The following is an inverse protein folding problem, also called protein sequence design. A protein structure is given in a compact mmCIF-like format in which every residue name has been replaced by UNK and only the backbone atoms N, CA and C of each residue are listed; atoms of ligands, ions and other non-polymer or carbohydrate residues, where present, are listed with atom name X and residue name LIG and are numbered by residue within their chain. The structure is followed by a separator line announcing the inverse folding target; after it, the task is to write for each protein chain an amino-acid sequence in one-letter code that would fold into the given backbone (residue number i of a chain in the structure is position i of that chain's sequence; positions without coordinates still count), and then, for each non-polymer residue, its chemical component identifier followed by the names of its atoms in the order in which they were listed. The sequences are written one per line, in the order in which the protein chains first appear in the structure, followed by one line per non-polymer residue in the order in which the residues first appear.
data_IF_658323399923
#
_entry.id   IF_658323399923
#
_cell.length_a   1.000
_cell.length_b   1.000
_cell.length_c   1.000
_cell.angle_alpha   90.00
_cell.angle_beta   90.00
_cell.angle_gamma   90.00
#
_symmetry.space_group_name_H-M   'P 1'
#
loop_
_entity.id
_entity.type
_entity.pdbx_description
1 polymer ?
#
# COMPACT_ATOMS: atom_id res chain seq x y z
N UNK A 1 -1.83 12.20 22.66
CA UNK A 1 -1.45 12.52 21.28
C UNK A 1 -2.13 13.39 20.03
N UNK A 2 -2.17 14.40 19.43
CA UNK A 2 -3.30 15.17 18.27
C UNK A 2 -2.25 14.86 17.31
N UNK A 3 -2.66 14.55 16.07
CA UNK A 3 -2.60 13.92 14.50
C UNK A 3 -2.64 15.43 13.68
N UNK A 4 -1.45 15.98 13.22
CA UNK A 4 -1.11 16.60 12.21
C UNK A 4 -0.86 15.96 10.85
N UNK A 5 -1.84 16.36 9.45
CA UNK A 5 -1.44 15.63 9.12
C UNK A 5 -0.35 16.34 7.43
N UNK A 6 -0.31 17.33 7.48
CA UNK A 6 0.83 18.49 7.23
C UNK A 6 1.44 18.30 7.50
N UNK A 7 2.75 17.83 6.16
CA UNK A 7 4.06 18.23 6.39
C UNK A 7 4.93 19.04 5.37
N UNK A 8 4.33 19.71 4.30
CA UNK A 8 4.74 20.29 3.07
C UNK A 8 5.20 22.05 3.66
N UNK A 9 6.37 22.17 3.09
CA UNK A 9 6.84 23.27 3.57
C UNK A 9 6.04 24.27 2.08
N UNK A 10 5.51 25.66 2.81
CA UNK A 10 4.75 26.76 1.84
C UNK A 10 5.71 27.69 1.41
N UNK A 11 5.77 27.59 -0.15
CA UNK A 11 5.59 26.97 -1.18
C UNK A 11 6.86 26.67 -1.92
N UNK A 12 6.90 25.44 -1.97
CA UNK A 12 8.38 24.92 -2.62
C UNK A 12 7.84 23.73 -4.09
N UNK A 13 8.85 23.58 -5.09
CA UNK A 13 8.00 23.29 -5.85
C UNK A 13 8.86 21.70 -5.65
N UNK A 14 10.37 21.89 -5.32
CA UNK A 14 11.02 20.46 -4.70
C UNK A 14 10.83 20.16 -3.18
N UNK A 15 9.62 20.49 -2.88
CA UNK A 15 8.70 20.32 -1.69
C UNK A 15 8.82 18.22 -1.08
N UNK A 16 8.74 17.58 -2.25
CA UNK A 16 8.93 16.03 -2.30
C UNK A 16 10.50 15.77 -1.38
N UNK A 17 11.44 16.78 -1.44
CA UNK A 17 13.08 16.46 -0.81
C UNK A 17 13.16 17.50 -0.04
N UNK A 18 12.37 18.72 0.27
CA UNK A 18 12.52 19.58 1.45
C UNK A 18 11.49 18.92 2.36
N UNK A 19 10.92 18.24 2.40
CA UNK A 19 9.62 17.75 3.34
C UNK A 19 10.66 16.80 4.32
N UNK A 20 11.23 17.53 5.65
CA UNK A 20 10.87 17.10 6.62
C UNK A 20 10.35 15.72 7.76
N UNK A 21 8.69 16.40 7.46
CA UNK A 21 7.71 15.67 8.17
C UNK A 21 7.23 15.63 9.73
N UNK A 22 8.42 16.61 10.35
CA UNK A 22 9.05 16.88 11.49
C UNK A 22 8.58 18.14 11.75
N UNK A 23 7.68 19.07 11.37
CA UNK A 23 7.87 20.57 11.54
C UNK A 23 6.52 20.80 12.97
N UNK A 24 5.84 19.89 13.15
CA UNK A 24 5.08 19.81 14.34
C UNK A 24 5.48 18.94 15.55
N UNK A 25 6.57 17.86 15.52
CA UNK A 25 7.11 17.18 16.35
C UNK A 25 8.43 17.21 16.46
N UNK A 26 9.51 18.55 15.92
CA UNK A 26 9.65 19.44 16.58
C UNK A 26 9.69 20.74 17.20
N UNK A 27 8.32 20.92 17.58
CA UNK A 27 7.76 22.16 18.26
C UNK A 27 7.30 21.35 19.61
N UNK A 28 6.35 20.18 19.18
CA UNK A 28 5.52 20.09 20.13
C UNK A 28 5.38 18.61 20.47
N UNK A 29 5.89 18.08 22.14
CA UNK A 29 6.20 17.03 22.56
C UNK A 29 4.68 15.68 22.02
N UNK A 30 3.76 16.13 22.08
CA UNK A 30 2.50 15.58 21.99
C UNK A 30 1.76 15.31 20.66
N UNK A 31 3.07 15.92 19.75
CA UNK A 31 2.01 15.62 18.13
C UNK A 31 2.43 14.47 17.30
N UNK A 32 2.07 14.20 16.78
CA UNK A 32 2.08 13.27 15.66
C UNK A 32 1.96 13.72 14.38
N UNK A 33 2.69 13.24 13.11
CA UNK A 33 3.10 13.79 11.73
C UNK A 33 2.45 12.80 11.43
N UNK A 34 2.06 13.11 9.85
CA UNK A 34 1.99 11.61 8.54
C UNK A 34 3.22 11.01 8.40
N UNK A 35 3.70 10.21 8.48
CA UNK A 35 4.92 9.73 7.73
C UNK A 35 5.08 10.06 6.05
N UNK A 36 6.34 10.00 5.85
CA UNK A 36 6.60 10.27 4.16
C UNK A 36 5.79 9.16 3.30
N UNK A 37 5.72 7.88 4.17
CA UNK A 37 4.83 6.59 2.96
C UNK A 37 3.32 6.93 3.33
N UNK A 38 2.59 7.57 4.00
CA UNK A 38 1.34 7.36 4.26
C UNK A 38 1.28 9.26 3.59
N UNK A 39 1.87 9.88 2.97
CA UNK A 39 1.37 11.05 2.53
C UNK A 39 1.86 11.00 1.18
N UNK A 40 0.90 11.44 0.35
CA UNK A 40 0.42 11.68 -0.75
C UNK A 40 1.31 11.21 -1.83
N UNK A 41 2.39 11.46 -2.04
CA UNK A 41 3.03 11.04 -3.35
C UNK A 41 3.46 9.14 -2.98
N UNK A 42 2.91 8.45 -1.79
CA UNK A 42 3.01 6.91 -1.77
C UNK A 42 2.22 6.54 -3.01
N UNK A 43 2.92 5.98 -4.25
CA UNK A 43 1.97 5.14 -4.97
C UNK A 43 3.08 3.49 -5.51
N UNK A 44 2.71 2.74 -4.56
CA UNK A 44 3.38 1.89 -4.07
C UNK A 44 3.07 0.81 -5.13
N UNK A 45 2.21 1.09 -6.37
CA UNK A 45 1.56 0.64 -7.42
C UNK A 45 2.45 0.61 -8.79
N UNK A 46 3.70 1.88 -8.44
CA UNK A 46 4.80 2.31 -9.83
C UNK A 46 5.76 0.81 -9.36
N UNK A 47 6.13 1.03 -10.77
CA UNK A 47 7.39 0.42 -11.05
C UNK A 47 8.81 0.60 -10.14
N UNK A 48 9.54 -0.19 -9.77
CA UNK A 48 10.54 0.68 -8.72
C UNK A 48 10.51 1.43 -7.77
N UNK A 49 9.31 1.61 -7.62
CA UNK A 49 8.70 1.91 -6.06
C UNK A 49 9.48 1.72 -4.92
N UNK A 50 9.59 0.73 -4.33
CA UNK A 50 10.20 0.45 -3.08
C UNK A 50 11.55 0.78 -3.08
N UNK A 51 12.41 0.19 -4.10
CA UNK A 51 14.06 0.43 -4.24
C UNK A 51 14.26 2.49 -4.16
N UNK A 52 13.34 2.77 -5.18
CA UNK A 52 13.14 4.36 -5.33
C UNK A 52 13.33 4.93 -3.96
N UNK A 53 12.34 4.80 -3.05
CA UNK A 53 12.13 5.74 -1.60
C UNK A 53 12.47 4.75 -0.31
N UNK A 54 13.56 4.13 -1.23
CA UNK A 54 14.60 3.23 0.45
C UNK A 54 14.74 4.65 1.06
N UNK A 55 15.12 5.58 0.60
CA UNK A 55 15.91 6.58 1.50
C UNK A 55 14.41 7.72 2.46
N UNK A 56 13.33 7.99 1.81
CA UNK A 56 12.34 8.01 3.10
C UNK A 56 12.20 6.62 4.25
N UNK A 57 12.79 5.38 3.77
CA UNK A 57 12.18 4.32 4.52
C UNK A 57 13.28 4.63 5.91
N UNK A 58 14.01 5.20 5.31
CA UNK A 58 15.91 5.17 6.20
C UNK A 58 15.07 6.01 7.16
N UNK A 59 14.42 7.47 6.61
CA UNK A 59 13.94 8.70 7.83
C UNK A 59 13.16 7.93 8.76
N UNK A 60 12.02 7.14 8.20
CA UNK A 60 11.23 6.59 8.83
C UNK A 60 11.64 5.54 9.97
N UNK A 61 12.70 4.94 9.92
CA UNK A 61 13.47 4.37 10.71
C UNK A 61 14.17 5.24 11.84
N UNK A 62 14.85 6.26 11.45
CA UNK A 62 15.50 7.21 12.44
C UNK A 62 14.65 8.08 12.66
N UNK A 63 13.13 8.71 12.66
CA UNK A 63 12.58 9.32 12.94
C UNK A 63 10.91 9.34 13.30
N UNK A 64 10.49 7.95 12.88
CA UNK A 64 9.13 7.52 12.43
C UNK A 64 8.27 7.20 14.12
N UNK A 65 9.61 7.45 15.64
CA UNK A 65 8.62 7.48 16.68
C UNK A 65 7.40 8.29 16.72
N UNK A 66 7.52 9.42 16.35
CA UNK A 66 5.89 9.99 16.71
C UNK A 66 5.65 10.06 15.25
N UNK A 67 5.09 9.10 14.29
CA UNK A 67 4.69 9.43 12.97
C UNK A 67 3.66 8.52 13.42
N UNK A 68 2.67 9.18 12.11
CA UNK A 68 1.60 8.39 11.92
C UNK A 68 2.05 7.36 10.74
N UNK A 69 2.01 6.33 10.72
CA UNK A 69 2.68 5.61 9.00
C UNK A 69 1.64 4.68 9.17
N UNK A 70 2.41 3.68 7.64
CA UNK A 70 1.15 3.14 7.12
C UNK A 70 1.07 3.06 5.57
N UNK A 71 0.48 3.09 4.68
CA UNK A 71 0.46 2.52 3.07
C UNK A 71 -0.41 2.98 2.34
N UNK A 72 -1.67 3.14 3.14
CA UNK A 72 -2.88 3.37 2.76
C UNK A 72 -4.05 4.81 3.07
N UNK A 73 -4.02 5.72 2.17
CA UNK A 73 -4.65 6.44 2.80
C UNK A 73 -5.58 7.27 1.36
N UNK A 74 -6.63 8.34 1.50
CA UNK A 74 -7.36 8.81 0.61
C UNK A 74 -6.04 10.04 -0.41
N UNK A 75 -5.41 10.43 0.34
CA UNK A 75 -4.63 11.15 -0.67
C UNK A 75 -3.46 10.16 -1.47
N UNK A 76 -2.74 8.85 -1.08
CA UNK A 76 -2.36 8.46 -1.55
C UNK A 76 -3.37 7.53 -2.75
N UNK A 77 -4.57 7.06 -2.39
CA UNK A 77 -4.77 6.41 -3.27
C UNK A 77 -5.37 6.98 -4.81
N UNK A 78 -6.18 8.19 -4.24
CA UNK A 78 -6.16 9.48 -5.63
C UNK A 78 -5.32 9.50 -5.94
N UNK A 79 -3.87 9.47 -6.27
CA UNK A 79 -3.18 9.59 -6.77
C UNK A 79 -2.75 8.53 -7.33
N UNK A 80 -3.04 7.39 -7.23
CA UNK A 80 -3.06 6.09 -7.63
C UNK A 80 -4.35 6.02 -8.27
N UNK A 81 -5.49 6.50 -8.56
CA UNK A 81 -6.46 5.72 -8.94
C UNK A 81 -6.68 7.40 -10.14
N UNK A 82 -5.94 8.45 -10.25
CA UNK A 82 -5.69 9.67 -11.32
C UNK A 82 -4.95 9.38 -12.34
N UNK A 83 -3.51 8.22 -11.39
CA UNK A 83 -2.75 8.14 -12.85
C UNK A 83 -3.15 7.34 -14.02
N UNK A 84 -2.88 7.75 -15.38
CA UNK A 84 -3.42 7.34 -16.72
C UNK A 84 -2.03 6.08 -16.88
N UNK A 85 -3.56 4.68 -16.61
CA UNK A 85 -3.00 3.58 -16.62
C UNK A 85 -2.09 3.16 -18.06
N UNK A 86 -2.27 3.91 -18.86
CA UNK A 86 -1.66 3.61 -20.78
C UNK A 86 -0.23 4.56 -20.65
N UNK A 87 0.13 5.11 -19.66
CA UNK A 87 1.31 5.91 -19.35
C UNK A 87 2.19 5.46 -18.35
N UNK A 88 1.66 5.46 -17.72
CA UNK A 88 2.64 4.87 -16.45
C UNK A 88 3.14 3.74 -16.12
N UNK A 89 4.38 3.59 -16.28
CA UNK A 89 4.89 2.31 -15.74
C UNK A 89 4.70 1.42 -14.03
N UNK A 90 3.41 1.32 -14.17
CA UNK A 90 3.01 0.04 -13.18
C UNK A 90 3.76 -1.25 -13.00
N UNK A 91 3.64 -1.73 -11.52
CA UNK A 91 4.30 -2.99 -11.55
C UNK A 91 3.37 -4.40 -11.60
N UNK A 92 3.20 -4.53 -12.64
CA UNK A 92 2.42 -5.66 -13.43
C UNK A 92 2.49 -7.02 -13.01
N UNK A 93 3.47 -7.34 -11.61
CA UNK A 93 3.57 -8.31 -11.23
C UNK A 93 2.97 -8.43 -9.72
N UNK A 94 1.92 -6.92 -9.45
CA UNK A 94 1.19 -7.25 -8.03
C UNK A 94 -0.21 -7.69 -8.54
N UNK A 95 0.20 -8.15 -9.69
CA UNK A 95 -1.95 -8.40 -9.72
C UNK A 95 -1.97 -8.52 -11.89
N UNK A 96 -3.22 -9.97 -12.11
CA UNK A 96 -3.50 -9.66 -13.12
C UNK A 96 -4.39 -8.72 -14.12
N UNK A 97 -4.57 -7.71 -13.24
CA UNK A 97 -5.66 -6.58 -13.82
C UNK A 97 -5.32 -5.50 -13.06
N UNK A 98 -5.75 -4.31 -13.71
CA UNK A 98 -5.31 -2.95 -12.98
C UNK A 98 -5.86 -2.70 -11.65
N UNK A 99 -6.99 -3.46 -11.25
CA UNK A 99 -7.36 -3.56 -9.82
C UNK A 99 -6.62 -4.39 -8.87
N UNK A 100 -6.27 -5.71 -10.00
CA UNK A 100 -5.29 -6.55 -8.67
C UNK A 100 -3.99 -5.60 -8.16
N UNK A 101 -3.80 -5.07 -9.25
CA UNK A 101 -2.28 -4.04 -9.26
C UNK A 101 -2.55 -2.84 -8.27
N UNK A 102 -3.93 -2.40 -8.42
CA UNK A 102 -3.51 -1.48 -7.56
C UNK A 102 -4.33 -1.69 -5.51
N UNK A 103 -4.98 -2.63 -5.79
CA UNK A 103 -5.44 -3.01 -4.56
C UNK A 103 -4.55 -3.81 -3.77
N UNK A 104 -3.60 -4.81 -4.44
CA UNK A 104 -2.41 -5.31 -3.81
C UNK A 104 -1.49 -4.36 -3.23
N UNK A 105 -1.06 -3.39 -4.14
CA UNK A 105 -0.60 -2.71 -4.12
C UNK A 105 -0.42 -1.46 -2.48
N UNK A 106 -1.61 -1.82 -2.42
CA UNK A 106 -2.58 -0.67 -1.11
C UNK A 106 -2.76 -1.57 -0.07
N UNK A 107 -2.16 -2.81 -0.27
CA UNK A 107 -3.17 -3.88 0.89
C UNK A 107 -2.16 -5.48 0.65
N UNK A 108 -1.30 -5.17 0.51
CA UNK A 108 -0.02 -6.27 0.48
C UNK A 108 0.43 -6.71 2.04
N UNK A 109 0.59 -8.34 1.65
CA UNK A 109 0.75 -8.69 3.22
C UNK A 109 2.16 -8.28 3.77
N UNK A 110 3.26 -8.31 2.81
CA UNK A 110 4.90 -7.53 2.97
C UNK A 110 4.38 -6.48 3.27
N UNK A 111 3.79 -5.89 2.88
CA UNK A 111 3.45 -3.99 3.46
C UNK A 111 3.02 -3.58 4.89
N UNK A 112 2.02 -4.86 5.14
CA UNK A 112 1.07 -5.23 6.19
C UNK A 112 2.62 -5.27 7.09
N UNK A 113 2.94 -6.45 6.89
CA UNK A 113 4.34 -6.81 8.20
C UNK A 113 5.22 -5.59 8.35
N UNK A 114 5.74 -4.86 7.29
CA UNK A 114 6.90 -4.31 7.27
C UNK A 114 5.90 -2.88 8.20
N UNK A 115 4.64 -2.43 7.95
CA UNK A 115 4.41 -1.35 9.15
C UNK A 115 4.15 -2.24 10.26
N UNK A 116 3.02 -3.09 10.65
CA UNK A 116 2.68 -3.28 11.84
C UNK A 116 3.44 -3.88 12.64
N UNK A 117 4.45 -4.58 12.21
CA UNK A 117 5.21 -5.45 13.07
C UNK A 117 7.13 -5.13 13.13
N UNK A 118 7.07 -4.16 11.97
CA UNK A 118 8.97 -3.79 12.49
C UNK A 118 9.43 -2.65 12.24
N UNK A 119 8.35 -1.61 11.41
CA UNK A 119 8.72 -0.10 11.35
C UNK A 119 7.88 0.74 12.26
N UNK A 120 8.67 1.79 12.86
CA UNK A 120 8.74 2.76 14.02
C UNK A 120 7.12 3.59 13.57
N UNK A 121 6.54 4.46 14.00
CA UNK A 121 5.44 5.17 14.26
C UNK A 121 3.78 4.03 14.43
N UNK A 122 2.91 5.14 14.53
CA UNK A 122 1.25 4.49 14.58
C UNK A 122 0.72 4.17 12.99
N UNK A 123 0.86 2.79 12.86
CA UNK A 123 -0.02 2.34 11.31
C UNK A 123 -0.89 2.66 11.25
N UNK A 124 -1.92 3.61 10.50
CA UNK A 124 -3.24 3.88 9.93
C UNK A 124 -3.38 2.77 8.99
N UNK A 125 -4.62 2.27 8.74
CA UNK A 125 -5.00 1.45 8.12
C UNK A 125 -6.48 1.72 7.35
N UNK A 126 -6.96 2.04 6.33
CA UNK A 126 -8.32 2.09 5.44
C UNK A 126 -8.99 1.02 5.29
N UNK A 127 -10.43 0.80 5.75
CA UNK A 127 -11.40 0.10 5.82
C UNK A 127 -11.44 -0.52 4.19
N UNK A 128 -11.41 0.18 3.64
CA UNK A 128 -11.85 0.11 2.18
C UNK A 128 -10.62 -0.45 1.36
N UNK A 129 -9.06 0.00 1.95
CA UNK A 129 -7.95 -1.04 1.26
C UNK A 129 -8.06 -2.25 2.43
N UNK A 130 -8.21 -2.09 2.92
CA UNK A 130 -8.42 -3.70 3.55
C UNK A 130 -9.49 -4.91 3.17
N UNK A 131 -10.27 -4.27 2.79
CA UNK A 131 -11.63 -4.87 2.42
C UNK A 131 -11.70 -4.73 0.40
N UNK A 132 -10.39 -4.18 -0.09
CA UNK A 132 -10.33 -4.47 -1.67
C UNK A 132 -11.89 -3.77 -2.28
N UNK A 133 -12.28 -2.50 -1.27
CA UNK A 133 -13.37 -2.71 -1.86
C UNK A 133 -13.24 -0.89 -2.71
N UNK A 134 -13.81 -0.68 -3.94
CA UNK A 134 -13.17 0.13 -4.68
C UNK A 134 -13.29 1.18 -3.66
N UNK A 135 -12.25 2.29 -4.13
CA UNK A 135 -12.14 3.64 -3.17
C UNK A 135 -11.58 4.82 -4.16
N UNK A 136 -11.38 5.85 -3.70
CA UNK A 136 -10.95 7.32 -3.89
C UNK A 136 -10.83 8.44 -3.33
N UNK A 137 -10.86 9.41 -3.55
CA UNK A 137 -11.53 10.97 -2.72
C UNK A 137 -11.97 11.71 -3.86
N UNK A 138 -13.15 11.49 -3.08
CA UNK A 138 -14.42 12.28 -4.52
C UNK A 138 -14.65 13.80 -3.09
N UNK A 139 -14.76 14.53 -4.27
CA UNK A 139 -15.14 16.04 -4.05
C UNK A 139 -16.82 16.19 -4.35
N UNK A 140 -17.35 16.05 -3.39
CA UNK A 140 -18.95 16.68 -3.41
C UNK A 140 -19.39 17.73 -3.10
N UNK A 141 -18.34 18.61 -2.87
CA UNK A 141 -18.67 19.86 -1.83
C UNK A 141 -19.67 21.50 -3.02
N UNK A 142 -19.52 21.35 -4.38
CA UNK A 142 -20.32 22.34 -5.00
C UNK A 142 -20.45 21.79 -6.13
N UNK A 143 -22.07 22.53 -7.24
CA UNK A 143 -22.12 22.26 -8.52
C UNK A 143 -21.19 23.20 -9.40
N UNK A 144 -20.35 23.78 -8.73
CA UNK A 144 -19.70 24.60 -10.34
C UNK A 144 -18.79 23.84 -10.62
N UNK A 145 -17.83 23.37 -10.10
CA UNK A 145 -16.77 22.20 -10.20
C UNK A 145 -17.02 21.01 -9.92
N UNK A 146 -18.51 20.34 -9.92
CA UNK A 146 -18.84 19.37 -9.91
C UNK A 146 -18.26 18.26 -11.21
N UNK A 147 -18.28 18.71 -12.48
CA UNK A 147 -18.08 18.28 -13.86
C UNK A 147 -16.78 18.35 -14.09
N UNK A 148 -15.71 19.31 -13.54
CA UNK A 148 -14.28 18.88 -13.19
C UNK A 148 -13.59 18.10 -12.59
N UNK A 149 -14.69 18.03 -11.30
CA UNK A 149 -14.20 17.14 -10.53
C UNK A 149 -14.47 15.76 -11.03
N UNK A 150 -15.43 15.18 -11.43
CA UNK A 150 -15.91 13.37 -11.75
C UNK A 150 -15.10 13.74 -13.31
N UNK A 151 -14.65 14.10 -13.60
CA UNK A 151 -13.80 14.69 -15.14
C UNK A 151 -11.95 13.86 -14.52
N UNK A 152 -11.39 14.87 -13.30
CA UNK A 152 -10.62 14.32 -13.16
C UNK A 152 -10.21 13.44 -12.53
N UNK A 153 -11.64 12.80 -12.13
CA UNK A 153 -11.34 11.37 -11.57
C UNK A 153 -11.81 10.43 -12.67
N UNK A 154 -11.69 10.43 -14.04
CA UNK A 154 -12.15 9.33 -15.16
C UNK A 154 -11.41 8.25 -14.74
N UNK A 155 -10.36 7.80 -14.52
CA UNK A 155 -9.17 6.76 -14.63
C UNK A 155 -9.56 6.09 -13.48
N UNK A 156 -10.25 6.53 -12.12
CA UNK A 156 -11.15 5.78 -11.16
C UNK A 156 -11.98 4.03 -11.91
N UNK A 157 -12.59 4.54 -12.84
CA UNK A 157 -13.71 3.80 -13.56
C UNK A 157 -12.55 2.33 -13.82
N UNK A 158 -11.03 2.79 -14.62
CA UNK A 158 -10.05 1.59 -15.30
C UNK A 158 -9.50 1.37 -14.10
N UNK A 159 -8.96 1.54 -12.81
CA UNK A 159 -8.26 1.14 -12.05
C UNK A 159 -8.94 0.30 -11.21
N UNK A 160 -10.21 0.80 -10.41
CA UNK A 160 -11.03 -0.02 -9.68
C UNK A 160 -12.57 -0.65 -10.23
N UNK A 161 -12.82 -0.56 -11.62
CA UNK A 161 -14.36 -0.98 -12.11
C UNK A 161 -13.82 -1.98 -13.06
N UNK A 162 -14.18 -3.08 -12.46
CA UNK A 162 -14.20 -4.19 -13.86
C UNK A 162 -15.82 -4.01 -14.52
N UNK A 163 -15.92 -5.15 -15.81
CA UNK A 163 -16.77 -4.78 -16.76
C UNK A 163 -17.86 -5.86 -15.87
N UNK A 164 -17.29 -6.93 -15.37
CA UNK A 164 -18.60 -7.83 -14.72
C UNK A 164 -19.19 -6.50 -13.28
N UNK A 165 -18.09 -5.64 -12.76
CA UNK A 165 -18.79 -4.58 -11.67
C UNK A 165 -19.96 -3.77 -11.92
N UNK A 166 -19.60 -3.39 -13.26
CA UNK A 166 -20.41 -2.36 -13.97
C UNK A 166 -21.44 -3.52 -14.88
N UNK A 167 -21.76 -4.48 -14.76
CA UNK A 167 -22.44 -5.23 -15.15
C UNK A 167 -23.52 -5.13 -14.43
N UNK A 168 -23.20 -5.50 -13.39
CA UNK A 168 -24.40 -5.63 -11.86
C UNK A 168 -25.80 -4.55 -11.82
N UNK A 169 -26.92 -4.88 -12.04
CA UNK A 169 -27.42 -3.83 -11.86
C UNK A 169 -27.84 -2.86 -11.04
N UNK A 170 -27.59 -3.15 -9.43
CA UNK A 170 -27.58 -2.59 -8.61
C UNK A 170 -26.60 -1.31 -7.99
N UNK A 171 -25.44 -1.94 -9.08
CA UNK A 171 -24.04 -0.85 -9.42
C UNK A 171 -24.21 0.23 -10.61
N UNK A 172 -24.10 1.19 -10.51
CA UNK A 172 -23.87 2.86 -11.61
C UNK A 172 -25.28 2.53 -12.28
N UNK A 173 -26.11 2.32 -11.70
CA UNK A 173 -27.71 2.04 -11.81
C UNK A 173 -28.15 3.65 -12.49
N UNK A 174 -27.51 4.69 -11.89
CA UNK A 174 -28.38 6.04 -12.32
C UNK A 174 -27.49 6.55 -13.60
N UNK A 175 -25.99 6.14 -13.70
CA UNK A 175 -25.33 6.43 -14.39
C UNK A 175 -25.97 5.42 -15.95
N UNK A 176 -26.32 4.46 -15.93
CA UNK A 176 -26.90 3.58 -16.83
C UNK A 176 -28.21 4.01 -17.49
N UNK A 177 -28.90 4.67 -16.59
CA UNK A 177 -30.25 5.53 -17.23
C UNK A 177 -29.79 6.88 -18.16
N UNK A 178 -28.59 7.39 -18.27
CA UNK A 178 -28.20 8.03 -19.38
C UNK A 178 -27.86 7.20 -20.27
N UNK A 179 -28.22 5.82 -20.88
CA UNK A 179 -27.56 5.00 -22.17
C UNK A 179 -26.17 4.34 -21.73
N UNK A 180 -25.47 4.74 -20.76
CA UNK A 180 -24.18 4.10 -20.46
C UNK A 180 -24.87 2.62 -20.67
N UNK A 181 -24.39 1.39 -21.70
CA UNK A 181 -24.90 0.00 -21.34
C UNK A 181 -23.66 -0.62 -21.04
N UNK A 182 -22.65 -0.42 -21.23
CA UNK A 182 -21.72 -0.53 -21.19
C UNK A 182 -20.23 -0.05 -20.33
N UNK A 183 -18.99 -0.70 -20.11
CA UNK A 183 -18.08 0.22 -18.82
C UNK A 183 -17.27 0.89 -19.94
N UNK A 184 -16.79 0.48 -21.30
CA UNK A 184 -15.88 1.10 -22.24
C UNK A 184 -16.55 2.42 -23.02
N UNK A 185 -17.82 2.39 -23.36
CA UNK A 185 -18.15 3.60 -23.55
C UNK A 185 -18.19 4.57 -22.55
N UNK A 186 -18.18 4.11 -20.92
CA UNK A 186 -18.18 5.10 -20.32
C UNK A 186 -17.23 5.65 -19.56
N UNK A 187 -16.26 4.73 -19.71
CA UNK A 187 -14.70 5.62 -19.99
C UNK A 187 -14.43 6.17 -20.71
N UNK A 188 -14.36 5.90 -22.49
CA UNK A 188 -14.00 6.99 -22.97
C UNK A 188 -15.00 8.57 -22.74
N UNK A 189 -16.34 8.45 -22.22
CA UNK A 189 -17.13 9.49 -21.84
C UNK A 189 -16.10 10.25 -20.80
N UNK A 190 -15.57 9.59 -19.56
CA UNK A 190 -14.80 10.44 -18.88
C UNK A 190 -13.32 11.12 -19.52
N UNK A 191 -12.71 10.44 -20.36
CA UNK A 191 -11.50 10.41 -20.95
C UNK A 191 -11.52 11.61 -21.56
N UNK A 192 -12.94 11.71 -22.64
CA UNK A 192 -13.09 12.90 -23.24
C UNK A 192 -13.69 14.22 -22.26
N UNK A 193 -14.16 13.60 -21.45
CA UNK A 193 -14.80 15.24 -19.99
C UNK A 193 -13.44 15.81 -19.68
N UNK A 194 -12.55 15.08 -19.35
CA UNK A 194 -11.14 15.73 -18.85
C UNK A 194 -10.49 16.39 -19.76
N UNK A 195 -10.44 15.53 -20.86
CA UNK A 195 -9.76 16.72 -22.24
C UNK A 195 -10.32 18.10 -22.65
N UNK A 196 -11.93 18.07 -22.58
CA UNK A 196 -12.25 18.96 -23.06
C UNK A 196 -12.55 19.60 -21.49
N UNK A 197 -12.11 19.71 -19.95
CA UNK A 197 -12.12 20.50 -19.09
C UNK A 197 -10.72 21.58 -19.51
N UNK A 198 -9.24 20.74 -19.54
CA UNK A 198 -8.47 21.55 -20.61
C UNK A 198 -8.25 22.53 -21.47
N UNK A 199 -8.99 21.54 -22.50
CA UNK A 199 -9.40 22.83 -23.70
C UNK A 199 -10.24 23.42 -23.68
N UNK A 200 -10.94 23.69 -23.07
CA UNK A 200 -11.94 24.86 -23.01
C UNK A 200 -11.53 25.57 -21.56
N UNK A 201 -11.18 25.57 -20.95
CA UNK A 201 -10.60 26.34 -19.35
C UNK A 201 -11.77 26.14 -18.91
N UNK A 202 -12.69 24.99 -18.69
CA UNK A 202 -13.51 24.68 -18.06
C UNK A 202 -14.95 25.58 -18.18
N UNK A 203 -15.05 26.15 -19.53
CA UNK A 203 -16.19 26.64 -20.17
C UNK A 203 -16.87 25.85 -20.72
N UNK A 204 -18.07 24.96 -19.73
CA UNK A 204 -19.50 23.96 -19.56
C UNK A 204 -20.09 24.55 -20.94
N UNK A 205 -20.15 25.63 -21.43
CA UNK A 205 -21.02 25.46 -22.73
C UNK A 205 -20.09 24.92 -23.81
N UNK A 206 -18.84 25.61 -23.71
CA UNK A 206 -17.86 25.23 -24.88
C UNK A 206 -17.70 23.72 -25.14
N UNK A 207 -17.63 22.99 -23.70
CA UNK A 207 -17.49 21.70 -23.07
C UNK A 207 -18.77 21.10 -23.74
N UNK A 208 -20.24 21.64 -23.63
CA UNK A 208 -21.35 20.96 -24.31
C UNK A 208 -21.15 21.23 -25.74
N UNK A 209 -20.67 22.41 -26.48
CA UNK A 209 -20.42 21.62 -28.01
C UNK A 209 -19.52 20.95 -28.51
N UNK A 210 -18.58 20.80 -27.89
CA UNK A 210 -17.65 20.15 -28.48
C UNK A 210 -17.77 18.67 -28.32
N UNK A 211 -18.58 17.95 -27.56
CA UNK A 211 -19.22 17.00 -26.94
C UNK A 211 -19.95 16.70 -28.35
N UNK A 212 -21.27 17.04 -28.10
CA UNK A 212 -22.34 17.11 -29.16
C UNK A 212 -21.46 16.80 -30.39
N UNK A 213 -20.26 17.50 -30.96
CA UNK A 213 -19.69 17.20 -32.12
C UNK A 213 -18.91 15.71 -32.62
N UNK A 214 -18.49 15.80 -31.42
CA UNK A 214 -17.60 14.12 -31.03
C UNK A 214 -18.64 13.52 -31.88
N UNK A 215 -19.81 13.10 -31.09
CA UNK A 215 -20.63 11.86 -32.44
C UNK A 215 -20.42 10.40 -31.10
N UNK A 216 -19.73 10.60 -29.54
CA UNK A 216 -19.22 9.80 -28.95
C UNK A 216 -20.63 9.15 -27.90
N UNK A 217 -21.88 9.79 -27.98
CA UNK A 217 -22.88 9.65 -27.72
C UNK A 217 -23.99 8.96 -28.57
N UNK A 218 -23.25 8.48 -29.54
CA UNK A 218 -24.54 8.21 -30.58
C UNK A 218 -25.78 8.77 -30.55
N UNK A 219 -27.03 8.46 -30.50
CA UNK A 219 -28.52 9.37 -30.47
C UNK A 219 -28.56 10.45 -29.56
N UNK A 220 -27.73 10.06 -28.52
CA UNK A 220 -27.42 10.82 -27.02
C UNK A 220 -27.09 12.42 -27.32
N UNK A 221 -26.69 12.46 -28.16
CA UNK A 221 -25.62 13.49 -28.23
C UNK A 221 -26.83 14.87 -28.14
N UNK A 222 -28.11 14.95 -29.02
CA UNK A 222 -28.89 16.22 -29.18
C UNK A 222 -29.45 16.40 -27.91
N UNK A 223 -29.24 15.42 -26.63
CA UNK A 223 -29.83 15.79 -25.73
C UNK A 223 -28.54 16.61 -24.36
N UNK A 224 -27.37 16.11 -24.31
CA UNK A 224 -26.14 16.87 -23.88
C UNK A 224 -26.40 18.22 -24.01
N UNK A 225 -26.60 18.60 -22.94
CA UNK A 225 -27.11 20.02 -22.07
C UNK A 225 -26.31 20.23 -20.99
N UNK A 226 -25.47 21.96 -20.71
CA UNK A 226 -25.18 21.86 -19.38
C UNK A 226 -25.33 21.49 -18.07
N UNK A 227 -26.98 21.45 -18.09
CA UNK A 227 -27.83 21.08 -17.25
C UNK A 227 -27.61 19.40 -17.19
N UNK A 228 -27.17 18.69 -17.77
CA UNK A 228 -27.41 17.06 -18.36
C UNK A 228 -26.21 16.85 -17.55
N UNK A 229 -25.16 17.75 -17.60
CA UNK A 229 -23.84 17.49 -17.48
C UNK A 229 -23.89 17.54 -15.97
N UNK A 230 -24.37 18.61 -15.60
CA UNK A 230 -24.42 18.46 -14.04
C UNK A 230 -25.32 17.79 -13.43
N UNK A 231 -26.06 17.67 -13.97
CA UNK A 231 -27.24 16.28 -13.14
C UNK A 231 -26.13 14.71 -13.79
N UNK A 232 -25.76 14.69 -14.70
CA UNK A 232 -24.58 13.32 -14.72
C UNK A 232 -23.66 13.56 -13.66
N UNK A 233 -22.85 14.51 -13.35
CA UNK A 233 -21.75 14.45 -12.33
C UNK A 233 -22.53 14.33 -11.38
N UNK A 234 -23.56 14.33 -11.03
CA UNK A 234 -24.00 14.99 -9.25
C UNK A 234 -24.31 12.96 -9.30
N UNK A 235 -24.95 12.29 -10.36
CA UNK A 235 -25.55 10.69 -10.49
C UNK A 235 -24.21 9.91 -10.58
N UNK A 236 -23.12 10.27 -11.31
CA UNK A 236 -22.01 9.40 -10.96
C UNK A 236 -21.13 9.37 -9.82
N UNK A 237 -21.11 10.47 -9.05
CA UNK A 237 -20.73 10.67 -7.45
C UNK A 237 -21.80 9.83 -6.80
N UNK A 238 -23.04 10.20 -6.60
CA UNK A 238 -23.73 9.29 -5.89
C UNK A 238 -23.60 7.70 -6.18
N UNK A 239 -23.35 7.02 -7.65
CA UNK A 239 -23.13 5.69 -8.06
C UNK A 239 -21.42 5.66 -7.60
N UNK A 240 -20.39 6.38 -7.60
CA UNK A 240 -19.08 6.20 -7.17
C UNK A 240 -19.25 5.77 -5.55
N UNK A 241 -20.29 6.54 -4.73
CA UNK A 241 -19.83 6.58 -3.28
C UNK A 241 -20.75 5.31 -2.73
N UNK A 242 -21.94 4.82 -4.39
CA UNK A 242 -22.71 3.13 -3.98
C UNK A 242 -21.82 2.27 -3.69
N UNK A 243 -20.84 2.07 -5.03
CA UNK A 243 -19.55 1.12 -5.47
C UNK A 243 -18.55 1.72 -4.35
N UNK A 244 -18.14 2.64 -4.07
CA UNK A 244 -17.30 2.76 -2.49
C UNK A 244 -17.72 2.02 -1.21
N UNK A 245 -19.13 1.68 -1.37
CA UNK A 245 -19.51 1.39 -0.06
C UNK A 245 -18.75 -0.17 0.99
N UNK A 246 -17.88 -0.22 1.51
CA UNK A 246 -17.40 -1.49 1.93
C UNK A 246 -18.86 -2.28 2.87
N UNK A 247 -19.33 -1.56 3.82
CA UNK A 247 -20.28 -2.80 4.26
C UNK A 247 -20.68 -3.70 3.31
N UNK A 248 -21.17 -3.05 2.22
CA UNK A 248 -22.31 -3.32 1.25
C UNK A 248 -21.44 -4.36 -0.24
N UNK A 249 -20.06 -3.91 -0.06
CA UNK A 249 -18.84 -4.44 -1.19
C UNK A 249 -19.03 -6.23 -0.29
N UNK A 250 -18.96 -6.32 0.84
CA UNK A 250 -18.20 -6.72 1.69
C UNK A 250 -19.65 -8.66 2.02
N UNK A 251 -21.06 -7.28 2.23
CA UNK A 251 -21.82 -8.65 2.60
C UNK A 251 -22.24 -9.31 1.00
N UNK A 252 -22.08 -8.23 -0.28
CA UNK A 252 -22.02 -9.08 -1.15
C UNK A 252 -21.58 -9.70 -1.73
N UNK A 253 -20.30 -9.89 -1.34
CA UNK A 253 -18.77 -11.01 -1.70
C UNK A 253 -19.35 -11.86 -0.74
N UNK A 254 -19.89 -11.75 0.65
CA UNK A 254 -20.20 -13.05 1.54
C UNK A 254 -21.18 -14.13 0.90
N UNK A 255 -22.08 -12.84 -0.09
CA UNK A 255 -23.68 -13.30 -0.25
C UNK A 255 -23.14 -14.18 -2.05
N UNK A 256 -22.17 -14.13 -2.78
CA UNK A 256 -21.90 -14.72 -4.14
C UNK A 256 -21.69 -16.08 -3.71
N UNK A 257 -21.35 -16.87 -2.85
CA UNK A 257 -21.57 -18.41 -2.54
C UNK A 257 -22.49 -18.77 -3.38
N UNK A 258 -22.47 -20.01 -3.94
CA UNK A 258 -23.35 -20.99 -3.94
C UNK A 258 -24.22 -20.93 -2.58
N UNK A 259 -25.83 -21.04 -2.46
CA UNK A 259 -27.05 -21.23 -1.85
C UNK A 259 -26.79 -22.73 -1.93
N UNK A 260 -26.21 -23.21 -0.52
CA UNK A 260 -26.92 -24.94 -0.46
C UNK A 260 -28.02 -25.11 -0.11
N UNK A 261 -28.82 -26.13 -0.29
CA UNK A 261 -30.14 -26.06 -0.05
C UNK A 261 -30.19 -26.41 1.63
N UNK A 262 -29.34 -26.70 2.55
CA UNK A 262 -28.75 -26.37 3.83
C UNK A 262 -29.25 -24.67 4.24
N UNK A 263 -29.03 -24.05 3.63
CA UNK A 263 -29.01 -22.70 4.38
C UNK A 263 -27.90 -22.40 3.94
N UNK A 264 -26.71 -23.01 3.59
CA UNK A 264 -25.70 -22.23 3.88
C UNK A 264 -24.48 -22.04 2.61
N UNK A 265 -24.13 -21.04 2.80
CA UNK A 265 -23.10 -20.06 1.32
C UNK A 265 -22.15 -20.90 1.24
N UNK A 266 -21.66 -21.13 0.12
CA UNK A 266 -20.02 -22.25 0.16
C UNK A 266 -19.61 -20.52 -0.59
N UNK A 267 -18.64 -20.52 0.44
CA UNK A 267 -17.22 -19.47 0.49
C UNK A 267 -16.69 -19.73 -1.26
N UNK A 268 -16.99 -19.00 -2.04
CA UNK A 268 -16.01 -18.38 -3.56
C UNK A 268 -14.50 -18.25 -2.74
N UNK A 269 -13.43 -18.75 -4.16
CA UNK A 269 -12.11 -18.12 -4.15
C UNK A 269 -11.61 -17.12 -4.16
N UNK A 270 -12.89 -15.98 -4.35
CA UNK A 270 -12.30 -14.40 -3.86
C UNK A 270 -12.34 -14.33 -2.34
N UNK A 271 -14.04 -14.84 -1.61
CA UNK A 271 -13.97 -14.80 0.04
C UNK A 271 -13.00 -15.52 0.58
N UNK A 272 -12.31 -16.84 0.35
CA UNK A 272 -11.32 -17.38 1.21
C UNK A 272 -9.94 -16.63 1.07
N UNK A 273 -9.41 -15.55 0.14
CA UNK A 273 -8.32 -15.07 0.26
C UNK A 273 -8.57 -13.68 0.81
N UNK A 274 -9.94 -12.91 1.02
CA UNK A 274 -9.97 -11.58 1.53
C UNK A 274 -10.13 -11.89 2.99
N UNK A 275 -10.68 -13.64 3.15
CA UNK A 275 -10.68 -13.90 4.80
C UNK A 275 -9.41 -14.40 5.39
N UNK A 276 -8.27 -14.74 4.49
CA UNK A 276 -7.13 -14.96 4.68
C UNK A 276 -6.40 -13.83 5.54
N UNK A 277 -6.41 -12.77 4.50
CA UNK A 277 -5.76 -11.80 4.38
C UNK A 277 -6.28 -10.77 5.83
N UNK A 278 -7.60 -10.97 6.12
CA UNK A 278 -8.16 -10.28 7.32
C UNK A 278 -7.59 -10.65 8.30
N UNK A 279 -7.45 -12.12 8.55
CA UNK A 279 -6.74 -12.95 9.65
C UNK A 279 -5.70 -12.33 9.70
N UNK A 280 -4.97 -12.21 8.92
CA UNK A 280 -3.98 -12.32 9.01
C UNK A 280 -3.21 -10.58 9.24
N UNK A 281 -4.25 -9.94 8.80
CA UNK A 281 -3.67 -8.67 9.17
C UNK A 281 -4.47 -8.24 10.83
N UNK A 282 -5.37 -8.73 10.96
CA UNK A 282 -5.37 -9.09 12.82
C UNK A 282 -4.69 -9.01 13.74
N UNK A 283 -3.78 -10.27 12.94
CA UNK A 283 -2.73 -11.13 13.21
C UNK A 283 -1.63 -10.02 13.72
N UNK A 284 -1.19 -9.43 12.77
CA UNK A 284 0.08 -8.47 12.66
C UNK A 284 -0.59 -7.31 13.77
N UNK A 285 -1.80 -6.82 13.88
CA UNK A 285 -2.60 -5.80 14.44
C UNK A 285 -2.03 -6.12 16.37
N UNK A 286 -2.70 -7.67 16.40
CA UNK A 286 -2.35 -7.94 17.76
C UNK A 286 -0.74 -8.16 18.24
N UNK A 287 -0.18 -8.41 17.56
CA UNK A 287 1.35 -8.28 17.35
C UNK A 287 2.02 -7.27 17.81
N UNK A 288 1.76 -6.11 17.31
CA UNK A 288 1.67 -4.61 17.46
C UNK A 288 1.52 -4.21 18.92
N UNK A 289 0.22 -4.48 18.80
CA UNK A 289 -0.34 -4.62 20.28
C UNK A 289 0.14 -4.84 21.59
N UNK A 290 1.11 -6.31 21.66
CA UNK A 290 2.08 -6.78 22.32
C UNK A 290 3.48 -6.58 22.25
N UNK A 291 4.07 -5.47 21.16
CA UNK A 291 5.16 -5.42 21.26
C UNK A 291 5.14 -4.04 21.13
N UNK A 292 4.59 -3.06 21.94
CA UNK A 292 4.50 -1.57 21.81
C UNK A 292 6.12 -0.82 21.60
N UNK A 293 7.28 -1.15 21.91
CA UNK A 293 8.68 -0.83 22.08
C UNK A 293 8.58 -0.54 20.79
N UNK A 294 7.90 -1.71 19.85
CA UNK A 294 8.40 -1.11 17.97
C UNK A 294 7.65 0.21 17.48
N UNK A 295 7.06 0.71 18.31
CA UNK A 295 6.78 2.03 17.66
C UNK A 295 7.72 2.92 17.89
N UNK A 296 9.17 2.51 18.84
CA UNK A 296 9.80 3.69 19.01
C UNK A 296 10.77 3.78 17.55
N UNK A 297 11.53 4.66 17.08
CA UNK A 297 12.38 4.43 16.14
C UNK A 297 13.75 3.91 17.01
N UNK A 298 14.42 3.36 15.19
CA UNK A 298 15.57 2.23 15.20
C UNK A 298 16.12 2.57 16.34
N UNK A 299 16.78 1.84 17.18
CA UNK A 299 18.21 2.13 18.06
C UNK A 299 19.48 1.68 17.13
N UNK A 300 20.53 1.77 18.24
CA UNK A 300 21.73 1.27 17.52
C UNK A 300 21.93 -0.26 17.24
N UNK A 301 20.84 -1.07 18.26
CA UNK A 301 21.03 -2.53 17.80
C UNK A 301 20.18 -2.62 17.04
N UNK A 302 19.18 -1.74 16.36
CA UNK A 302 18.52 -2.05 15.12
C UNK A 302 19.48 -2.21 13.81
N UNK A 303 18.73 -2.50 12.58
CA UNK A 303 19.07 -2.79 11.41
C UNK A 303 18.17 -3.18 10.74
N UNK A 304 17.97 -2.28 9.21
CA UNK A 304 17.29 -2.56 7.99
C UNK A 304 18.08 -2.07 6.88
N UNK A 305 18.35 -3.15 5.81
CA UNK A 305 18.68 -3.09 4.65
C UNK A 305 17.63 -3.52 3.65
N UNK A 306 17.86 -3.36 2.20
CA UNK A 306 17.92 -4.26 1.28
C UNK A 306 18.80 -5.05 0.75
N UNK A 307 18.45 -6.08 0.27
CA UNK A 307 19.42 -7.12 0.30
C UNK A 307 20.02 -6.86 -1.80
N UNK A 308 21.66 -6.52 -1.32
CA UNK A 308 22.25 -6.03 -3.02
C UNK A 308 23.03 -7.08 -3.36
N UNK A 309 23.02 -7.15 -4.52
CA UNK A 309 22.09 -6.90 -5.95
C UNK A 309 21.04 -7.12 -5.56
N UNK A 310 20.06 -6.50 -6.31
CA UNK A 310 18.95 -6.49 -6.17
C UNK A 310 18.36 -7.94 -6.89
N UNK A 311 18.76 -7.87 -8.08
CA UNK A 311 19.00 -9.16 -9.21
C UNK A 311 17.27 -9.16 -9.66
N UNK A 312 16.72 -8.30 -9.96
CA UNK A 312 15.24 -8.78 -9.86
C UNK A 312 14.22 -8.40 -8.89
N UNK A 313 14.97 -8.55 -7.70
CA UNK A 313 13.74 -8.35 -6.19
C UNK A 313 14.40 -7.61 -5.56
N UNK A 314 13.23 -6.53 -4.70
CA UNK A 314 13.71 -5.70 -3.92
C UNK A 314 13.37 -6.46 -2.33
N UNK A 315 14.24 -7.47 -1.86
CA UNK A 315 13.92 -7.98 -0.74
C UNK A 315 14.40 -6.98 0.63
N UNK A 316 13.63 -6.31 1.13
CA UNK A 316 13.85 -5.57 2.82
C UNK A 316 13.76 -6.99 3.66
N UNK A 317 14.94 -6.52 4.39
CA UNK A 317 15.34 -7.23 5.73
C UNK A 317 15.98 -6.55 6.82
N UNK A 318 16.21 -6.85 7.88
CA UNK A 318 15.97 -6.37 9.07
C UNK A 318 15.98 -7.37 10.43
N UNK A 319 16.33 -6.50 11.35
CA UNK A 319 16.35 -7.19 13.10
C UNK A 319 16.04 -6.20 13.53
N UNK A 320 15.13 -6.23 14.80
CA UNK A 320 14.82 -5.08 16.02
C UNK A 320 15.07 -5.91 17.16
N UNK A 321 15.73 -5.52 18.55
CA UNK A 321 15.49 -5.72 19.65
C UNK A 321 14.53 -5.06 20.40
N UNK A 322 13.69 -5.77 21.57
CA UNK A 322 13.20 -5.58 22.05
C UNK A 322 14.27 -5.29 23.35
N UNK A 323 13.99 -3.93 23.85
CA UNK A 323 15.09 -3.07 25.33
C UNK A 323 14.83 -3.98 26.44
N UNK A 324 13.21 -4.31 26.75
CA UNK A 324 12.98 -4.77 27.57
C UNK A 324 13.17 -6.02 28.40
N UNK A 325 13.18 -7.18 27.40
CA UNK A 325 13.03 -8.29 26.97
C UNK A 325 14.80 -9.30 26.13
N UNK A 326 15.23 -8.48 25.35
CA UNK A 326 16.46 -8.31 24.83
C UNK A 326 15.96 -9.65 23.72
N UNK A 327 14.71 -9.76 23.30
CA UNK A 327 14.06 -10.45 22.56
C UNK A 327 14.41 -10.00 21.49
N UNK A 328 14.49 -10.38 19.76
CA UNK A 328 15.18 -10.07 18.73
C UNK A 328 13.70 -10.55 17.86
N UNK A 329 13.61 -9.86 16.65
CA UNK A 329 12.95 -10.06 15.86
C UNK A 329 13.33 -9.58 14.21
N UNK A 330 13.10 -10.56 13.06
CA UNK A 330 14.21 -10.40 11.87
C UNK A 330 12.68 -10.57 10.95
N UNK A 331 12.68 -9.53 9.93
CA UNK A 331 11.88 -9.41 9.03
C UNK A 331 12.61 -9.90 7.20
N UNK A 332 11.92 -11.03 6.49
CA UNK A 332 12.15 -10.93 5.28
C UNK A 332 11.25 -10.50 4.62
N UNK A 333 11.02 -9.94 3.37
CA UNK A 333 9.64 -9.39 2.89
C UNK A 333 10.33 -8.96 1.42
N UNK A 334 9.92 -9.74 0.83
CA UNK A 334 9.66 -9.05 -0.80
C UNK A 334 8.91 -8.01 -1.33
N UNK A 335 9.24 -6.90 -1.29
CA UNK A 335 8.79 -5.78 -1.36
C UNK A 335 8.26 -5.23 -3.02
N UNK A 336 8.75 -6.12 -4.13
CA UNK A 336 9.05 -5.85 -5.33
C UNK A 336 9.71 -6.97 -5.98
N UNK A 337 8.94 -7.19 -7.04
CA UNK A 337 9.79 -8.23 -8.14
C UNK A 337 9.51 -9.24 -8.35
N UNK A 338 10.53 -9.91 -8.87
CA UNK A 338 10.39 -11.61 -9.02
C UNK A 338 10.64 -12.34 -7.62
N UNK A 339 10.05 -13.91 -7.51
CA UNK A 339 10.19 -14.78 -6.73
C UNK A 339 11.60 -14.69 -6.40
N UNK A 340 12.24 -14.52 -5.38
CA UNK A 340 13.92 -14.50 -4.81
C UNK A 340 13.72 -15.58 -3.70
N UNK A 341 14.42 -16.81 -3.89
CA UNK A 341 14.87 -17.61 -2.79
C UNK A 341 16.02 -17.05 -2.03
N UNK A 342 15.69 -17.23 -0.29
CA UNK A 342 16.86 -16.93 0.51
C UNK A 342 16.40 -18.24 1.75
N UNK A 343 17.63 -18.29 2.53
CA UNK A 343 17.77 -18.95 3.92
C UNK A 343 18.02 -18.30 4.85
N UNK A 344 17.26 -18.22 5.51
CA UNK A 344 16.75 -17.28 6.76
C UNK A 344 18.13 -17.04 7.53
N UNK A 345 18.08 -17.95 8.13
CA UNK A 345 19.48 -17.87 8.95
C UNK A 345 20.76 -17.33 8.35
N UNK A 346 21.05 -17.40 6.72
CA UNK A 346 22.30 -16.92 6.22
C UNK A 346 22.27 -15.18 6.03
N UNK A 347 20.83 -15.02 6.44
CA UNK A 347 20.56 -13.63 6.07
C UNK A 347 20.29 -12.56 7.03
N UNK A 348 20.01 -13.39 7.79
CA UNK A 348 20.05 -12.75 9.72
C UNK A 348 21.31 -12.49 9.93
N UNK A 349 22.21 -13.70 9.88
CA UNK A 349 23.85 -13.60 10.14
C UNK A 349 24.42 -12.48 9.39
N UNK A 350 24.08 -12.34 8.37
CA UNK A 350 25.11 -11.40 7.16
C UNK A 350 24.49 -9.68 8.08
N UNK A 351 23.04 -9.87 8.40
CA UNK A 351 22.75 -8.30 9.25
C UNK A 351 23.66 -8.20 10.22
N UNK A 352 23.30 -9.40 11.30
CA UNK A 352 24.27 -9.47 12.44
C UNK A 352 25.51 -8.81 12.71
N UNK A 353 26.31 -9.90 11.57
CA UNK A 353 27.53 -9.27 11.64
C UNK A 353 28.03 -7.97 11.13
N UNK A 354 26.58 -7.12 10.46
CA UNK A 354 26.80 -6.19 10.07
C UNK A 354 26.59 -5.11 11.32
N UNK A 355 26.06 -5.39 12.32
CA UNK A 355 25.52 -4.19 13.42
C UNK A 355 27.07 -3.93 14.30
N UNK A 356 28.25 -5.58 13.92
CA UNK A 356 29.24 -5.53 14.69
C UNK A 356 30.18 -4.21 13.99
N UNK A 357 31.06 -3.04 14.97
CA UNK A 357 31.64 -2.50 14.04
C UNK A 357 33.04 -3.24 13.18
N UNK A 358 33.00 -2.43 12.34
CA UNK A 358 34.31 -3.36 11.45
C UNK A 358 35.96 -2.82 12.32
N UNK A 359 36.63 -4.28 12.98
CA UNK A 359 37.46 -3.50 13.58
C UNK A 359 38.19 -3.21 12.71
N UNK A 360 38.97 -1.93 13.10
CA UNK A 360 39.84 -1.63 12.16
C UNK A 360 40.84 -2.94 11.76
N UNK A 361 41.59 -2.74 9.82
CA UNK A 361 42.62 -3.78 9.62
C UNK A 361 44.08 -4.03 11.01
N UNK A 362 43.97 -2.93 11.76
CA UNK A 362 45.30 -2.45 12.57
C UNK A 362 45.44 -3.75 13.79
N UNK A 363 44.82 -4.21 13.96
CA UNK A 363 44.40 -5.36 15.37
C UNK A 363 45.53 -6.95 14.62
N UNK A 364 46.76 -6.45 14.95
CA UNK A 364 47.91 -8.21 14.64
C UNK A 364 47.37 -9.02 14.86
N UNK A 365 47.30 -9.78 13.38
CA UNK A 365 46.62 -11.57 13.42
C UNK A 365 46.83 -12.57 14.47
N UNK A 366 47.61 -12.11 15.10
CA UNK A 366 47.50 -12.95 16.07
C UNK A 366 47.16 -12.76 17.47
N UNK A 367 45.75 -11.32 17.98
CA UNK A 367 44.88 -11.08 18.71
C UNK A 367 43.77 -11.24 18.30
N UNK A 368 43.63 -11.37 16.88
CA UNK A 368 41.94 -11.69 16.13
C UNK A 368 42.17 -13.49 16.46
N UNK A 369 42.83 -14.27 15.97
CA UNK A 369 43.18 -16.06 16.01
C UNK A 369 43.30 -15.92 17.69
N UNK A 370 43.36 -15.18 18.58
CA UNK A 370 43.11 -15.85 20.06
C UNK A 370 41.78 -15.10 20.34
N UNK A 371 40.89 -14.51 19.86
CA UNK A 371 39.53 -14.27 20.36
C UNK A 371 38.85 -15.21 19.72
N UNK A 372 38.89 -15.66 18.15
CA UNK A 372 38.16 -16.68 17.66
C UNK A 372 37.97 -18.09 18.21
N UNK A 373 39.82 -18.36 19.03
CA UNK A 373 39.35 -19.90 19.56
C UNK A 373 39.23 -19.58 20.62
N UNK A 374 38.49 -18.73 21.85
CA UNK A 374 38.37 -18.22 22.89
C UNK A 374 36.67 -18.42 23.31
N UNK A 375 36.24 -18.40 21.82
CA UNK A 375 34.38 -18.28 22.47
C UNK A 375 34.42 -19.41 22.58
N UNK A 376 33.75 -20.23 23.26
CA UNK A 376 32.71 -21.23 23.32
C UNK A 376 32.06 -21.57 22.52
N UNK A 377 31.52 -22.54 21.49
CA UNK A 377 31.33 -22.87 20.21
C UNK A 377 29.54 -22.14 20.56
N UNK A 378 29.56 -21.59 19.97
CA UNK A 378 28.55 -20.30 19.95
C UNK A 378 27.23 -21.21 19.12
N UNK A 379 26.26 -22.07 19.74
CA UNK A 379 24.92 -22.56 19.63
C UNK A 379 24.34 -21.39 18.22
N UNK A 380 24.35 -21.95 17.16
CA UNK A 380 23.67 -20.85 16.09
C UNK A 380 22.52 -20.46 16.44
N UNK A 381 21.97 -18.88 16.70
CA UNK A 381 20.68 -18.30 16.93
C UNK A 381 20.26 -19.18 15.62
N UNK A 382 18.31 -19.11 16.97
CA UNK A 382 17.36 -20.30 16.05
C UNK A 382 16.61 -19.05 16.02
N UNK A 383 15.61 -18.82 14.82
CA UNK A 383 14.54 -18.13 14.36
C UNK A 383 12.86 -19.15 14.33
N UNK A 384 12.27 -18.67 14.92
CA UNK A 384 10.73 -18.86 15.03
C UNK A 384 9.89 -18.15 14.32
N UNK A 385 9.13 -18.55 13.25
CA UNK A 385 8.31 -17.88 12.34
C UNK A 385 7.41 -17.61 13.03
N UNK A 386 6.87 -16.52 13.52
CA UNK A 386 5.91 -15.88 14.17
C UNK A 386 4.18 -15.42 13.37
N UNK A 387 4.80 -15.04 11.96
CA UNK A 387 3.66 -14.49 11.10
C UNK A 387 4.21 -14.35 9.92
N UNK A 388 3.37 -15.30 9.04
CA UNK A 388 3.57 -15.62 7.93
C UNK A 388 3.00 -15.11 6.79
N UNK A 389 2.88 -14.61 5.80
CA UNK A 389 2.04 -14.50 4.73
C UNK A 389 1.16 -15.77 4.56
N UNK A 390 -0.80 -15.31 4.41
CA UNK A 390 -1.07 -16.12 3.29
C UNK A 390 -0.55 -16.89 2.13
N UNK A 391 -0.77 -18.17 2.08
CA UNK A 391 0.08 -19.11 1.12
C UNK A 391 1.26 -19.01 0.87
N UNK A 392 2.17 -18.48 1.70
CA UNK A 392 3.44 -19.19 2.30
C UNK A 392 3.56 -20.04 3.51
N UNK A 393 4.46 -21.14 3.26
CA UNK A 393 4.67 -22.25 3.55
C UNK A 393 5.22 -21.76 4.93
N UNK A 394 5.07 -22.25 6.01
CA UNK A 394 6.14 -22.09 7.06
C UNK A 394 7.23 -22.54 7.03
N UNK A 395 8.02 -21.21 7.02
CA UNK A 395 9.82 -21.34 6.49
C UNK A 395 10.40 -22.30 7.73
N UNK A 396 11.11 -22.83 7.53
CA UNK A 396 12.30 -23.33 8.22
C UNK A 396 13.78 -22.20 8.24
N UNK A 397 13.85 -22.14 9.71
CA UNK A 397 14.99 -21.40 9.69
C UNK A 397 16.21 -21.70 8.87
N UNK A 398 16.93 -23.00 8.55
CA UNK A 398 18.38 -22.97 8.06
C UNK A 398 17.62 -24.14 6.82
N UNK A 399 16.84 -24.14 6.16
CA UNK A 399 16.27 -24.17 4.60
C UNK A 399 15.73 -22.68 3.80
N UNK A 400 16.19 -23.28 2.50
CA UNK A 400 15.59 -22.41 1.58
C UNK A 400 14.20 -21.50 1.35
N UNK A 401 13.51 -20.69 1.40
CA UNK A 401 12.37 -20.04 1.57
C UNK A 401 12.55 -19.39 0.32
N UNK A 402 11.65 -19.85 -0.64
CA UNK A 402 11.09 -18.64 -1.93
C UNK A 402 10.00 -17.60 -1.65
N UNK A 403 10.36 -16.58 -1.57
CA UNK A 403 9.40 -15.33 -1.04
C UNK A 403 9.08 -14.59 -2.39
N UNK A 404 7.67 -15.29 -2.92
CA UNK A 404 7.24 -14.34 -4.04
C UNK A 404 6.99 -12.82 -3.75
N UNK A 405 6.53 -12.12 -4.32
CA UNK A 405 6.18 -10.93 -4.44
C UNK A 405 4.96 -10.50 -3.49
N UNK A 406 5.31 -9.54 -2.31
CA UNK A 406 4.26 -8.81 -1.43
C UNK A 406 4.66 -9.67 -0.47
N UNK A 407 5.03 -11.17 -0.31
CA UNK A 407 5.01 -12.06 0.82
C UNK A 407 6.48 -11.66 1.45
N UNK A 408 6.24 -12.06 2.81
CA UNK A 408 6.90 -11.67 3.99
C UNK A 408 6.92 -12.99 5.09
N UNK A 409 7.70 -12.72 6.12
CA UNK A 409 8.05 -14.07 7.07
C UNK A 409 8.79 -12.69 8.72
N UNK A 410 8.17 -12.64 9.68
CA UNK A 410 8.59 -12.25 10.72
C UNK A 410 8.97 -13.63 11.74
N UNK A 411 10.32 -13.45 12.26
CA UNK A 411 10.52 -14.53 12.94
C UNK A 411 11.06 -13.88 14.23
N UNK A 412 10.76 -14.51 15.42
CA UNK A 412 11.43 -14.10 16.56
C UNK A 412 12.62 -14.85 16.82
N UNK A 413 13.34 -14.27 17.34
CA UNK A 413 15.23 -14.84 17.50
C UNK A 413 15.43 -14.80 18.73
N UNK A 414 15.99 -16.01 19.05
CA UNK A 414 16.58 -15.98 20.56
C UNK A 414 18.19 -15.69 20.26
N UNK A 415 18.46 -14.81 20.63
CA UNK A 415 19.91 -15.09 20.60
C UNK A 415 20.61 -15.81 21.39
N UNK A 416 21.32 -17.07 21.23
CA UNK A 416 22.14 -17.67 22.33
C UNK A 416 22.18 -17.22 23.60
N UNK A 417 22.04 -17.21 24.67
CA UNK A 417 22.62 -16.52 25.75
C UNK A 417 23.45 -16.62 26.14
N UNK A 418 24.38 -15.28 26.26
CA UNK A 418 25.79 -14.88 26.97
C UNK A 418 26.66 -13.89 25.89
N UNK A 419 26.58 -12.58 26.03
CA UNK A 419 27.49 -12.12 26.13
C UNK A 419 28.11 -11.32 27.19
#
# INVERSE_FOLDING_TARGET
WMVYEDGRPWPREDWELASTYRAMNDQLDHSFQWAPTIFAYNTPFLYTYWVTKWWRIREVMRFGGRWISGYANHDTMRRGIQADPFTVRYNTMLGATLKDVIDTSYNSPATTLLMQAFLPGVPMEFVQALTHTPWAFFRDTDTTYALKVVAEESFFLEWQVTPEDFAREDLFARVKRYGFTDLHTLRQFLHHLLRLTEITGYDQDKMVRMLRESGLMGNLHAQISTRWLQEFAHDWMRDAADACNAERDTEDRQQTGAWQQTGTWQQTGTWQKIAAKSSFNLATREYRMKNPWLRDSFRSTDRMIYLEPTDGSVIYTGIRRDPDTGKWVFLLANMEGQPKSVVPAEIFAEIWNGLTPEIAPDTNSAMTSAITSAMPQAIAPSGTPVLVTPGLDTPAWDQPVTLHITQAVLFEVQPNSEF
#
